data_IF_600144828591
#
_entry.id   IF_600144828591
#
_cell.length_a   1.000
_cell.length_b   1.000
_cell.length_c   1.000
_cell.angle_alpha   90.00
_cell.angle_beta   90.00
_cell.angle_gamma   90.00
#
_symmetry.space_group_name_H-M   'P 1'
#
loop_
_entity.id
_entity.type
_entity.pdbx_description
1 polymer ?
#
# COMPACT_ATOMS: atom_id res chain seq x y z
N UNK A 1 5.75 -18.57 -0.03
CA UNK A 1 4.41 -17.65 1.15
C UNK A 1 5.55 -16.51 1.30
N UNK A 2 5.04 -15.09 0.69
CA UNK A 2 5.63 -13.98 1.47
C UNK A 2 5.05 -13.28 2.88
N UNK A 3 5.87 -13.96 4.13
CA UNK A 3 4.88 -13.95 5.59
C UNK A 3 5.05 -12.23 5.24
N UNK A 4 3.99 -11.89 5.37
CA UNK A 4 3.62 -10.34 5.53
C UNK A 4 3.36 -10.06 6.61
N UNK A 5 4.08 -9.24 7.98
CA UNK A 5 4.00 -8.83 8.84
C UNK A 5 2.55 -8.67 9.17
N UNK A 6 1.68 -8.31 10.26
CA UNK A 6 0.59 -8.06 10.57
C UNK A 6 0.07 -6.54 10.56
N UNK A 7 -0.72 -6.01 10.02
CA UNK A 7 -1.04 -3.91 10.09
C UNK A 7 -0.18 -3.99 8.79
N UNK A 8 0.37 -4.65 8.15
CA UNK A 8 0.98 -4.34 6.87
C UNK A 8 0.42 -4.25 5.47
N UNK A 9 -0.39 -3.34 5.18
CA UNK A 9 -1.87 -2.98 4.08
C UNK A 9 0.00 -2.49 2.65
N UNK A 10 0.34 -1.96 2.99
CA UNK A 10 1.93 -1.36 2.23
C UNK A 10 2.26 -2.52 1.47
N UNK A 11 2.23 -3.65 1.87
CA UNK A 11 2.96 -4.97 1.58
C UNK A 11 2.15 -5.67 0.35
N UNK A 12 1.00 -5.62 0.42
CA UNK A 12 -0.10 -6.27 -0.74
C UNK A 12 -0.43 -5.63 -1.75
N UNK A 13 0.31 -6.35 -2.95
CA UNK A 13 0.52 -5.77 -4.53
C UNK A 13 -0.77 -5.42 -4.88
N UNK A 14 -2.39 -5.80 -3.96
CA UNK A 14 -3.38 -5.69 -4.57
C UNK A 14 -3.86 -4.51 -4.33
N UNK A 15 -3.31 -3.74 -2.96
CA UNK A 15 -4.15 -2.46 -2.53
C UNK A 15 -3.28 -1.38 -3.72
N UNK A 16 -2.30 -1.82 -3.93
CA UNK A 16 -1.68 -0.66 -5.16
C UNK A 16 -2.58 -0.81 -6.51
N UNK A 17 -3.34 -1.97 -6.59
CA UNK A 17 -4.37 -2.25 -8.15
C UNK A 17 -5.38 -1.17 -7.69
N UNK A 18 -5.77 -1.51 -6.36
CA UNK A 18 -6.85 -0.59 -5.83
C UNK A 18 -6.82 0.77 -5.87
N UNK A 19 -6.08 1.39 -5.48
CA UNK A 19 -5.57 2.63 -5.50
C UNK A 19 -5.64 3.49 -6.92
N UNK A 20 -4.78 2.40 -7.88
CA UNK A 20 -4.93 2.81 -9.17
C UNK A 20 -6.46 2.76 -9.94
N UNK A 21 -6.73 1.91 -9.49
CA UNK A 21 -8.50 1.78 -10.24
C UNK A 21 -9.29 2.66 -9.63
N UNK A 22 -8.99 3.13 -8.12
CA UNK A 22 -9.69 4.60 -7.83
C UNK A 22 -9.39 5.76 -8.48
N UNK A 23 -8.11 5.60 -8.88
CA UNK A 23 -7.52 7.40 -9.59
C UNK A 23 -8.53 7.27 -10.84
N UNK A 24 -8.43 6.07 -11.75
CA UNK A 24 -8.99 6.15 -12.83
C UNK A 24 -10.71 5.89 -13.01
N UNK A 25 -11.02 5.57 -12.01
CA UNK A 25 -12.24 5.90 -11.56
C UNK A 25 -13.15 7.37 -11.86
N UNK A 26 -13.91 7.65 -12.51
CA UNK A 26 -14.92 9.20 -12.58
C UNK A 26 -16.06 8.67 -11.85
N UNK A 27 -15.40 9.28 -10.58
CA UNK A 27 -16.60 9.14 -9.63
C UNK A 27 -17.95 10.45 -10.09
N UNK A 28 -17.92 10.80 -10.96
CA UNK A 28 -18.73 12.10 -11.43
C UNK A 28 -20.06 10.46 -12.37
N UNK A 29 -19.52 9.79 -12.77
CA UNK A 29 -20.22 8.92 -13.83
C UNK A 29 -21.03 7.81 -12.44
N UNK A 30 -20.35 7.91 -11.70
CA UNK A 30 -21.36 6.21 -11.07
C UNK A 30 -22.60 7.13 -10.07
N UNK A 31 -23.63 6.49 -10.82
CA UNK A 31 -25.25 7.25 -10.43
C UNK A 31 -25.49 5.44 -9.56
N UNK A 32 -25.20 4.64 -10.28
CA UNK A 32 -25.67 3.25 -9.96
C UNK A 32 -24.50 1.81 -9.93
N UNK A 33 -24.84 0.77 -8.73
CA UNK A 33 -24.09 0.16 -8.94
C UNK A 33 -23.85 -0.39 -10.20
N UNK A 34 -24.56 -0.86 -10.90
CA UNK A 34 -24.33 -1.31 -12.49
C UNK A 34 -23.52 -0.10 -13.27
N UNK A 35 -23.67 1.01 -13.05
CA UNK A 35 -22.45 1.91 -13.00
C UNK A 35 -21.00 1.63 -13.29
N UNK A 36 -21.29 1.64 -11.69
CA UNK A 36 -19.90 1.41 -10.93
C UNK A 36 -18.99 0.29 -11.62
N UNK A 37 -20.11 -1.43 -11.67
CA UNK A 37 -19.53 -2.35 -12.20
C UNK A 37 -18.84 -2.17 -13.56
N UNK A 38 -19.59 -1.84 -14.42
CA UNK A 38 -18.91 -1.23 -16.08
C UNK A 38 -17.96 -0.36 -15.64
N UNK A 39 -17.60 0.71 -15.03
CA UNK A 39 -16.52 1.66 -15.47
C UNK A 39 -15.45 1.04 -14.51
N UNK A 40 -15.31 0.21 -13.39
CA UNK A 40 -14.09 -0.55 -12.48
C UNK A 40 -13.80 -1.71 -13.79
N UNK A 41 -14.69 -1.83 -14.77
CA UNK A 41 -14.27 -3.02 -15.33
C UNK A 41 -13.51 -2.81 -16.62
N UNK A 42 -14.38 -1.81 -16.83
CA UNK A 42 -13.77 -0.79 -17.81
C UNK A 42 -12.26 -0.35 -17.55
N UNK A 43 -11.98 0.39 -16.24
CA UNK A 43 -10.83 0.67 -15.73
C UNK A 43 -9.63 -0.57 -15.60
N UNK A 44 -10.24 -1.63 -15.33
CA UNK A 44 -9.38 -2.94 -15.31
C UNK A 44 -8.77 -3.58 -16.31
N UNK A 45 -9.76 -3.07 -17.69
CA UNK A 45 -9.08 -3.63 -18.53
C UNK A 45 -7.89 -2.86 -19.59
N UNK A 46 -7.73 -1.35 -19.11
CA UNK A 46 -7.43 -0.23 -19.64
C UNK A 46 -5.91 -0.55 -18.90
N UNK A 47 -5.66 -1.07 -18.11
CA UNK A 47 -4.38 -1.18 -16.87
C UNK A 47 -3.23 -2.39 -17.81
N UNK A 48 -2.65 -1.60 -18.53
CA UNK A 48 -1.78 -2.66 -19.22
C UNK A 48 -1.00 -3.50 -18.30
N UNK A 49 -0.44 -4.62 -19.30
CA UNK A 49 0.67 -5.54 -17.74
C UNK A 49 2.29 -4.96 -17.51
N UNK A 50 1.55 -3.97 -18.06
CA UNK A 50 3.27 -3.21 -17.65
C UNK A 50 3.21 -2.79 -16.22
N UNK A 51 1.87 -2.32 -16.22
CA UNK A 51 2.00 -1.51 -15.33
C UNK A 51 1.79 -2.75 -14.02
N UNK A 52 1.18 -3.65 -14.30
CA UNK A 52 0.71 -4.98 -13.18
C UNK A 52 2.43 -5.13 -13.01
N UNK A 53 3.07 -5.45 -13.71
CA UNK A 53 4.72 -6.08 -13.87
C UNK A 53 5.10 -4.88 -12.89
N UNK A 54 5.15 -3.25 -12.98
CA UNK A 54 5.40 -2.69 -12.34
C UNK A 54 5.62 -3.09 -10.75
N UNK A 55 4.04 -3.19 -10.39
CA UNK A 55 3.86 -3.11 -8.91
C UNK A 55 4.73 -4.66 -8.28
N UNK A 56 4.42 -5.51 -9.26
CA UNK A 56 4.93 -6.36 -8.78
C UNK A 56 6.38 -6.53 -8.20
N UNK A 57 7.10 -5.82 -9.63
CA UNK A 57 8.79 -5.61 -9.40
C UNK A 57 8.75 -4.70 -8.59
N UNK A 58 8.48 -3.45 -8.02
CA UNK A 58 8.60 -2.67 -6.63
C UNK A 58 8.21 -2.90 -5.68
N UNK A 59 7.53 -4.24 -5.26
CA UNK A 59 7.20 -5.21 -4.44
C UNK A 59 8.37 -5.59 -3.13
N UNK A 60 9.94 -6.13 -4.06
CA UNK A 60 11.07 -6.29 -2.80
C UNK A 60 11.57 -4.87 -2.09
N UNK A 61 11.19 -3.84 -3.09
CA UNK A 61 11.91 -2.40 -2.46
C UNK A 61 10.50 -1.93 -1.10
N UNK A 62 10.21 -2.00 -1.54
CA UNK A 62 8.62 -1.22 0.05
C UNK A 62 8.50 -2.62 0.88
N UNK A 63 8.74 -3.73 0.36
CA UNK A 63 9.33 -5.06 1.62
C UNK A 63 10.71 -4.31 2.75
N UNK A 64 11.18 -4.12 1.66
CA UNK A 64 12.86 -3.77 2.30
C UNK A 64 12.48 -1.99 2.84
N UNK A 65 11.77 -1.56 2.32
CA UNK A 65 11.27 0.01 3.12
C UNK A 65 10.49 -0.41 4.48
N UNK A 66 9.91 -1.20 4.28
CA UNK A 66 8.52 -1.41 5.44
C UNK A 66 10.04 -2.28 6.92
N UNK A 67 10.75 -2.84 6.03
CA UNK A 67 11.63 -3.44 7.61
C UNK A 67 12.56 -2.35 8.04
N UNK A 68 12.95 -1.62 7.18
CA UNK A 68 13.73 -0.39 7.79
C UNK A 68 13.16 0.66 8.31
N UNK A 69 12.14 1.41 8.70
CA UNK A 69 10.55 2.00 8.96
C UNK A 69 10.49 1.22 9.98
N UNK A 70 10.19 -0.19 10.30
CA UNK A 70 10.22 -1.06 11.37
C UNK A 70 11.42 -1.06 12.15
N UNK A 71 12.18 -0.91 11.40
CA UNK A 71 13.86 -0.91 12.39
C UNK A 71 13.81 0.39 13.48
N UNK A 72 13.77 1.61 12.44
CA UNK A 72 13.65 3.00 12.86
C UNK A 72 12.65 2.98 14.09
N UNK A 73 11.98 2.71 13.84
CA UNK A 73 10.49 3.15 14.85
C UNK A 73 10.90 2.52 15.95
N UNK A 74 11.40 1.01 16.07
CA UNK A 74 11.70 0.38 17.39
C UNK A 74 13.11 0.93 18.24
N UNK A 75 14.17 1.81 17.02
CA UNK A 75 15.24 2.25 17.58
C UNK A 75 14.71 3.84 18.72
N UNK A 76 13.69 4.04 17.85
CA UNK A 76 13.58 5.66 18.34
C UNK A 76 12.76 5.33 19.63
N UNK A 77 11.90 4.52 19.91
CA UNK A 77 10.85 3.92 21.23
C UNK A 77 12.46 3.19 22.26
N UNK A 78 13.35 3.10 21.70
CA UNK A 78 14.44 2.38 22.30
C UNK A 78 15.33 3.93 23.26
N UNK A 79 15.46 5.05 22.37
CA UNK A 79 16.16 5.81 22.66
C UNK A 79 14.58 6.65 23.94
N UNK A 80 13.73 7.24 23.26
CA UNK A 80 12.86 7.71 24.08
C UNK A 80 12.82 7.25 25.28
N UNK A 81 12.54 5.67 25.86
CA UNK A 81 12.74 5.07 26.92
C UNK A 81 14.07 5.46 27.67
N UNK A 82 15.21 5.46 27.29
CA UNK A 82 16.53 5.73 27.69
C UNK A 82 16.64 6.90 27.77
N UNK A 83 15.97 8.13 27.43
CA UNK A 83 15.75 9.55 27.48
C UNK A 83 15.24 9.77 29.13
N UNK A 84 14.69 9.14 29.58
CA UNK A 84 13.69 9.33 30.83
C UNK A 84 14.53 9.09 32.28
N UNK A 85 15.67 9.59 31.90
CA UNK A 85 16.63 9.61 33.39
C UNK A 85 17.44 11.05 33.36
N UNK A 86 16.96 11.12 35.05
CA UNK A 86 16.85 12.15 35.73
C UNK A 86 15.90 13.77 35.57
N UNK A 87 14.47 13.56 36.42
CA UNK A 87 14.33 14.60 36.79
C UNK A 87 14.12 14.02 38.35
N UNK A 88 14.78 14.40 39.05
CA UNK A 88 15.07 14.07 40.75
C UNK A 88 15.28 15.93 40.78
#
# INVERSE_FOLDING_TARGET
MMDCPPKSPDLNPIEQIWGELENKLDRSIVHSKECLWFELQKAWDNISVEVLRKYIDTMPERCCNCCKRWTYQILKLKVDKNSTTHFI
#
